data_IF_936548855798
#
_entry.id   IF_936548855798
#
_cell.length_a   1.000
_cell.length_b   1.000
_cell.length_c   1.000
_cell.angle_alpha   90.00
_cell.angle_beta   90.00
_cell.angle_gamma   90.00
#
_symmetry.space_group_name_H-M   'P 1'
#
loop_
_entity.id
_entity.type
_entity.pdbx_description
1 polymer ?
#
# COMPACT_ATOMS: atom_id res chain seq x y z
N UNK A 1 5.77 14.08 -21.68
CA UNK A 1 6.32 12.11 -21.89
C UNK A 1 6.11 12.16 -23.57
N UNK A 2 6.59 10.99 -23.81
CA UNK A 2 6.40 9.87 -25.21
C UNK A 2 5.21 9.54 -25.15
N UNK A 3 4.30 9.18 -25.35
CA UNK A 3 3.50 8.11 -25.20
C UNK A 3 4.14 6.54 -24.92
N UNK A 4 4.01 5.72 -24.38
CA UNK A 4 5.23 4.44 -23.96
C UNK A 4 4.04 3.58 -23.69
N UNK A 5 4.01 2.40 -23.92
CA UNK A 5 3.51 1.52 -24.11
C UNK A 5 3.74 0.31 -23.84
N UNK A 6 3.68 -0.67 -22.29
CA UNK A 6 4.70 -1.85 -22.09
C UNK A 6 3.84 -3.03 -21.64
N UNK A 7 3.66 -4.50 -22.12
CA UNK A 7 2.60 -4.87 -22.03
C UNK A 7 3.26 -6.46 -21.36
N UNK A 8 2.35 -6.93 -20.04
CA UNK A 8 2.87 -8.39 -19.60
C UNK A 8 1.87 -9.23 -19.67
N UNK A 9 2.09 -10.19 -20.26
CA UNK A 9 1.06 -11.70 -20.53
C UNK A 9 0.81 -12.43 -19.17
N UNK A 10 0.11 -12.80 -18.26
CA UNK A 10 0.47 -13.99 -17.06
C UNK A 10 -0.89 -14.86 -17.61
N UNK A 11 -0.35 -15.95 -17.72
CA UNK A 11 -1.29 -16.94 -18.19
C UNK A 11 -2.20 -16.72 -19.09
N UNK A 12 -3.69 -16.50 -18.83
CA UNK A 12 -4.55 -15.86 -20.27
C UNK A 12 -4.48 -14.10 -20.12
N UNK A 13 -4.20 -13.47 -18.84
CA UNK A 13 -4.78 -12.19 -18.68
C UNK A 13 -2.80 -11.56 -19.34
N UNK A 14 -3.66 -10.49 -20.13
CA UNK A 14 -2.66 -9.15 -20.54
C UNK A 14 -3.13 -8.37 -19.48
N UNK A 15 -1.74 -7.72 -19.01
CA UNK A 15 -1.51 -6.09 -18.35
C UNK A 15 -0.98 -5.34 -19.41
N UNK A 16 -1.33 -4.13 -19.75
CA UNK A 16 -1.15 -3.03 -20.59
C UNK A 16 -1.01 -2.23 -19.53
N UNK A 17 0.72 -1.56 -19.53
CA UNK A 17 0.76 -0.45 -19.08
C UNK A 17 1.26 0.68 -19.86
N UNK A 18 0.25 1.84 -19.81
CA UNK A 18 0.63 3.12 -20.71
C UNK A 18 0.95 4.07 -19.81
N UNK A 19 2.22 5.09 -20.51
CA UNK A 19 2.98 6.24 -19.92
C UNK A 19 2.25 7.53 -20.43
N UNK A 20 1.54 7.89 -19.96
CA UNK A 20 0.94 9.20 -20.87
C UNK A 20 0.84 10.67 -20.90
N UNK A 21 0.57 11.61 -21.14
CA UNK A 21 0.56 12.80 -20.66
C UNK A 21 -0.52 13.60 -20.26
N UNK A 22 -1.64 12.81 -19.32
CA UNK A 22 -2.85 13.02 -18.79
C UNK A 22 -2.50 13.85 -17.45
N UNK A 23 -1.85 13.41 -16.91
CA UNK A 23 -1.65 13.87 -15.30
C UNK A 23 0.11 14.43 -14.92
N UNK A 24 0.58 15.19 -16.22
CA UNK A 24 1.62 15.52 -16.13
C UNK A 24 2.47 16.66 -15.44
N UNK A 25 1.32 17.05 -14.16
CA UNK A 25 0.99 17.82 -12.48
C UNK A 25 1.89 17.23 -11.64
N UNK A 26 1.00 15.43 -11.40
CA UNK A 26 1.37 14.73 -10.72
C UNK A 26 2.87 14.14 -11.06
N UNK A 27 3.55 13.96 -9.62
CA UNK A 27 5.01 13.53 -9.37
C UNK A 27 4.76 12.06 -9.91
N UNK A 28 4.03 11.35 -10.60
CA UNK A 28 3.89 10.21 -10.87
C UNK A 28 2.50 9.96 -11.69
N UNK A 29 2.13 9.32 -12.52
CA UNK A 29 0.81 8.68 -13.64
C UNK A 29 1.41 7.35 -14.47
N UNK A 30 0.43 6.53 -14.08
CA UNK A 30 0.61 5.38 -14.87
C UNK A 30 -1.28 5.38 -15.09
N UNK A 31 -1.21 4.41 -16.25
CA UNK A 31 -2.46 4.14 -17.18
C UNK A 31 -2.81 2.75 -16.90
N UNK A 32 -3.10 1.87 -16.30
CA UNK A 32 -3.41 0.69 -16.72
C UNK A 32 -4.67 -0.10 -16.95
N UNK A 33 -4.06 -1.18 -17.99
CA UNK A 33 -5.71 -1.98 -18.46
C UNK A 33 -5.20 -3.62 -18.44
N UNK A 34 -6.34 -4.42 -18.07
CA UNK A 34 -6.83 -5.82 -18.01
C UNK A 34 -7.81 -5.85 -18.97
N UNK A 35 -8.11 -6.21 -20.18
CA UNK A 35 -9.34 -6.43 -20.71
C UNK A 35 -9.81 -5.22 -21.20
N UNK A 36 -10.81 -4.95 -21.24
CA UNK A 36 -11.70 -3.63 -21.08
C UNK A 36 -11.78 -2.67 -19.34
N UNK A 37 -11.01 -3.24 -18.69
CA UNK A 37 -10.70 -2.51 -17.35
C UNK A 37 -9.85 -1.99 -17.57
N UNK A 38 -9.68 -0.54 -17.33
CA UNK A 38 -8.82 0.97 -17.31
C UNK A 38 -8.84 1.71 -15.66
N UNK A 39 -7.55 1.62 -14.96
CA UNK A 39 -7.09 2.68 -14.14
C UNK A 39 -6.18 3.67 -14.34
N UNK A 40 -6.64 5.31 -13.95
CA UNK A 40 -5.13 5.68 -13.69
C UNK A 40 -4.94 5.95 -12.02
N UNK A 41 -3.67 5.93 -12.23
CA UNK A 41 -3.28 5.68 -10.92
C UNK A 41 -2.35 7.19 -10.42
N UNK A 42 -2.22 7.93 -9.41
CA UNK A 42 -1.76 9.04 -9.77
C UNK A 42 -1.34 9.37 -8.14
N UNK A 43 0.29 9.81 -7.85
CA UNK A 43 0.62 9.74 -6.67
C UNK A 43 1.59 11.09 -6.73
N UNK A 44 1.38 12.15 -5.78
CA UNK A 44 1.68 13.40 -5.51
C UNK A 44 2.33 13.49 -3.82
N UNK A 45 3.45 14.27 -3.67
CA UNK A 45 4.17 14.47 -2.24
C UNK A 45 4.40 16.25 -2.16
N UNK A 46 3.68 16.66 -1.21
CA UNK A 46 3.98 18.44 -1.20
C UNK A 46 5.02 18.67 -0.84
N UNK A 47 5.44 19.87 -1.39
CA UNK A 47 7.52 19.77 -0.84
C UNK A 47 7.47 20.01 0.30
N UNK A 48 6.53 20.76 1.10
CA UNK A 48 6.81 21.22 2.74
C UNK A 48 6.15 20.03 3.19
N UNK A 49 7.03 19.80 4.72
CA UNK A 49 6.31 19.02 5.82
C UNK A 49 4.97 19.59 6.15
N UNK A 50 4.00 18.38 6.73
CA UNK A 50 2.92 18.90 7.34
C UNK A 50 3.29 20.01 8.47
N UNK A 51 2.17 21.31 8.16
CA UNK A 51 2.06 22.64 9.13
C UNK A 51 1.75 21.94 10.52
N UNK A 52 2.10 22.35 11.31
CA UNK A 52 1.61 22.21 12.89
C UNK A 52 2.31 20.86 13.14
N UNK A 53 3.34 20.22 12.94
CA UNK A 53 4.20 19.31 13.50
C UNK A 53 3.07 17.80 13.81
N UNK A 54 3.41 16.98 12.28
CA UNK A 54 2.55 15.53 12.03
C UNK A 54 3.58 14.42 12.92
N UNK A 55 3.09 13.88 13.71
CA UNK A 55 4.15 12.69 14.35
C UNK A 55 4.25 11.28 13.93
N UNK A 56 3.03 11.38 12.95
CA UNK A 56 3.00 10.18 11.66
C UNK A 56 3.39 10.56 10.52
N UNK A 57 3.60 9.47 9.66
CA UNK A 57 3.72 9.19 8.26
C UNK A 57 2.15 9.79 7.60
N UNK A 58 1.90 10.90 6.93
CA UNK A 58 0.48 11.00 6.22
C UNK A 58 0.78 10.68 5.26
N UNK A 59 0.02 9.16 4.69
CA UNK A 59 -0.31 8.93 3.65
C UNK A 59 -1.55 8.84 3.24
N UNK A 60 -2.45 9.13 2.40
CA UNK A 60 -4.03 8.86 2.09
C UNK A 60 -4.01 8.30 0.64
N UNK A 61 -4.76 7.05 0.61
CA UNK A 61 -4.93 6.36 -0.38
C UNK A 61 -6.08 6.11 -0.76
N UNK A 62 -6.47 6.79 -1.89
CA UNK A 62 -8.35 7.05 -2.18
C UNK A 62 -8.37 6.48 -3.89
N UNK A 63 -9.08 5.27 -3.44
CA UNK A 63 -9.66 4.43 -4.39
C UNK A 63 -11.34 5.16 -5.12
N UNK A 64 -11.32 5.47 -6.27
CA UNK A 64 -12.87 6.30 -7.24
C UNK A 64 -12.86 5.17 -7.91
N UNK A 65 -13.96 4.54 -8.13
CA UNK A 65 -14.86 4.43 -9.19
C UNK A 65 -16.11 5.58 -9.46
N UNK A 66 -15.68 5.21 -10.72
CA UNK A 66 -16.47 6.55 -11.74
C UNK A 66 -18.03 5.89 -12.30
N UNK A 67 -18.81 5.97 -12.46
CA UNK A 67 -20.25 5.67 -13.08
C UNK A 67 -20.28 5.07 -14.01
N UNK A 68 -19.65 6.13 -15.03
CA UNK A 68 -18.89 6.35 -16.19
C UNK A 68 -18.37 5.04 -16.63
N UNK A 69 -17.80 4.34 -15.49
CA UNK A 69 -16.75 3.68 -16.04
C UNK A 69 -17.42 1.81 -16.72
N UNK A 70 -18.71 1.78 -15.52
CA UNK A 70 -19.94 1.14 -16.30
C UNK A 70 -20.81 1.59 -17.59
N UNK A 71 -20.47 2.83 -18.23
CA UNK A 71 -20.95 3.14 -18.93
C UNK A 71 -22.77 3.79 -18.47
N UNK A 72 -23.02 3.58 -17.00
CA UNK A 72 -23.94 4.18 -16.32
C UNK A 72 -24.32 5.42 -15.76
N UNK A 73 -25.32 5.89 -15.56
CA UNK A 73 -25.89 7.10 -14.80
C UNK A 73 -26.25 6.71 -13.76
N UNK A 74 -25.91 6.56 -12.89
CA UNK A 74 -25.90 6.35 -10.79
C UNK A 74 -25.65 6.98 -10.48
N UNK A 75 -26.21 6.60 -8.90
CA UNK A 75 -26.78 7.66 -8.11
C UNK A 75 -27.81 7.82 -7.28
N UNK A 76 -27.61 8.94 -6.39
CA UNK A 76 -29.13 9.41 -5.99
C UNK A 76 -29.72 10.32 -6.84
N UNK A 77 -31.41 10.04 -7.15
CA UNK A 77 -32.33 10.74 -8.42
C UNK A 77 -31.49 11.96 -8.56
N UNK A 78 -31.36 12.78 -7.66
CA UNK A 78 -31.15 14.47 -7.37
C UNK A 78 -29.97 14.75 -7.74
N UNK A 79 -28.95 14.04 -7.32
CA UNK A 79 -27.01 14.52 -7.09
C UNK A 79 -27.13 13.66 -9.02
N UNK A 80 -27.07 13.02 -9.21
CA UNK A 80 -26.69 12.00 -10.05
C UNK A 80 -25.16 12.04 -10.16
N UNK A 81 -24.55 11.91 -9.31
CA UNK A 81 -23.09 11.88 -9.17
C UNK A 81 -22.73 11.21 -8.02
N UNK A 82 -21.23 10.33 -7.80
CA UNK A 82 -20.79 9.82 -6.99
C UNK A 82 -20.12 10.74 -5.99
N UNK A 83 -20.74 10.39 -4.52
CA UNK A 83 -20.19 10.95 -3.65
C UNK A 83 -19.23 10.56 -2.44
N UNK A 84 -19.95 9.61 -1.25
CA UNK A 84 -19.04 9.01 -1.20
C UNK A 84 -18.40 7.51 -1.55
N UNK A 85 -17.22 6.95 -0.74
CA UNK A 85 -16.65 6.01 -1.34
C UNK A 85 -17.76 4.75 -1.43
N UNK A 86 -18.11 3.75 -2.21
CA UNK A 86 -18.54 2.80 -1.49
C UNK A 86 -17.66 1.82 -0.57
N UNK A 87 -18.31 0.65 0.11
CA UNK A 87 -17.33 -0.58 1.01
C UNK A 87 -16.32 -0.93 -0.24
N UNK A 88 -16.45 -1.45 -0.75
CA UNK A 88 -15.33 -1.92 -2.11
C UNK A 88 -14.82 -1.11 -2.03
N UNK A 89 -15.17 0.21 -2.54
CA UNK A 89 -13.91 1.45 -2.56
C UNK A 89 -12.70 1.35 -1.26
N UNK A 90 -13.00 1.39 -0.49
CA UNK A 90 -12.78 1.66 0.96
C UNK A 90 -11.71 0.11 0.94
N UNK A 91 -12.59 -1.02 0.93
CA UNK A 91 -11.60 -2.00 0.92
C UNK A 91 -10.80 -1.98 -0.10
N UNK A 92 -10.70 -1.80 -1.24
CA UNK A 92 -9.31 -1.97 -2.11
C UNK A 92 -8.58 -0.45 -1.75
N UNK A 93 -9.08 0.12 -1.08
CA UNK A 93 -8.07 1.44 -0.72
C UNK A 93 -7.27 1.06 0.00
N UNK A 94 -7.93 0.35 1.14
CA UNK A 94 -7.13 -0.16 2.34
C UNK A 94 -6.15 -1.44 1.98
N UNK A 95 -6.37 -1.99 1.13
CA UNK A 95 -5.73 -3.34 0.31
C UNK A 95 -4.83 -2.80 -0.12
N UNK A 96 -4.43 -1.29 -0.76
CA UNK A 96 -3.52 -0.55 -1.37
C UNK A 96 -2.56 -0.36 -0.41
N UNK A 97 -3.04 0.86 0.63
CA UNK A 97 -2.52 1.20 1.89
C UNK A 97 -1.58 0.53 2.63
N UNK A 98 -2.23 -0.86 3.09
CA UNK A 98 -1.47 -1.81 3.51
C UNK A 98 -0.42 -2.81 3.18
N UNK A 99 -0.08 -2.09 1.52
CA UNK A 99 0.71 -3.19 1.27
C UNK A 99 1.79 -1.85 0.57
N UNK A 100 1.09 -0.77 -0.28
CA UNK A 100 2.49 0.27 0.00
C UNK A 100 3.14 0.78 1.40
N UNK A 101 2.46 1.20 2.25
CA UNK A 101 2.69 1.90 3.43
C UNK A 101 4.08 1.47 4.16
N UNK A 102 4.30 0.04 4.36
CA UNK A 102 5.32 -0.36 5.00
C UNK A 102 6.76 -0.02 4.22
N UNK A 103 6.83 0.54 3.22
CA UNK A 103 7.84 0.90 1.99
C UNK A 103 8.36 2.35 2.13
N UNK A 104 7.56 3.22 2.67
CA UNK A 104 7.68 4.60 3.01
C UNK A 104 8.80 4.60 4.63
N UNK A 105 10.01 5.58 4.05
CA UNK A 105 10.69 5.55 5.71
C UNK A 105 9.08 6.40 6.81
N UNK A 106 9.39 5.99 7.74
CA UNK A 106 8.01 6.35 9.10
C UNK A 106 8.45 7.43 9.07
N UNK A 107 9.40 7.90 8.94
CA UNK A 107 10.26 9.60 9.55
C UNK A 107 9.78 11.02 8.33
N UNK A 108 9.52 10.37 7.33
CA UNK A 108 8.74 10.88 6.12
C UNK A 108 7.92 12.02 7.09
N UNK A 109 7.69 13.35 7.06
CA UNK A 109 6.51 14.44 7.47
C UNK A 109 5.68 14.99 6.45
N UNK A 110 6.31 14.59 4.58
CA UNK A 110 5.52 15.37 3.62
C UNK A 110 4.41 14.89 3.29
N UNK A 111 2.90 14.94 3.11
CA UNK A 111 2.06 14.43 3.08
C UNK A 111 2.09 13.74 1.41
N UNK A 112 2.03 12.15 1.23
CA UNK A 112 1.68 11.56 0.32
C UNK A 112 0.54 11.08 0.07
N UNK A 113 -0.17 11.24 -1.12
CA UNK A 113 -1.39 10.99 -1.73
C UNK A 113 -1.16 10.06 -3.00
N UNK A 114 -2.25 8.93 -2.87
CA UNK A 114 -1.87 7.82 -4.05
C UNK A 114 -3.69 8.09 -4.48
N UNK A 115 -3.98 8.56 -5.62
CA UNK A 115 -5.20 8.74 -6.40
C UNK A 115 -5.03 7.79 -7.21
N UNK A 116 -6.76 6.41 -6.82
CA UNK A 116 -6.54 5.61 -8.45
C UNK A 116 -8.15 5.65 -8.31
N UNK A 117 -8.52 5.92 -9.53
CA UNK A 117 -9.59 6.36 -10.43
C UNK A 117 -9.75 5.40 -11.41
N UNK A 118 -10.79 4.17 -11.73
CA UNK A 118 -11.42 3.46 -12.64
C UNK A 118 -12.25 4.56 -13.49
N UNK A 119 -11.39 4.13 -14.47
CA UNK A 119 -12.14 4.85 -15.89
C UNK A 119 -12.93 3.99 -16.69
N UNK A 120 -12.68 2.97 -16.97
CA UNK A 120 -13.76 1.82 -17.29
C UNK A 120 -13.57 0.19 -17.11
N UNK A 121 -14.52 -0.42 -16.69
CA UNK A 121 -14.79 -1.69 -16.24
C UNK A 121 -15.45 -2.42 -17.30
N UNK A 122 -15.27 -3.55 -17.37
CA UNK A 122 -15.64 -4.86 -18.44
C UNK A 122 -16.55 -5.53 -17.93
N UNK A 123 -16.56 -5.59 -16.22
CA UNK A 123 -18.03 -6.35 -15.62
C UNK A 123 -17.19 -7.30 -15.68
N UNK A 124 -15.74 -8.35 -15.59
CA UNK A 124 -15.06 -9.69 -15.73
C UNK A 124 -14.16 -9.57 -15.19
N UNK A 125 -13.37 -8.13 -15.49
CA UNK A 125 -11.75 -8.12 -14.71
C UNK A 125 -11.79 -7.42 -13.17
N UNK A 126 -11.74 -7.59 -12.30
CA UNK A 126 -11.56 -6.81 -11.16
C UNK A 126 -10.70 -5.74 -11.16
N UNK A 127 -10.96 -4.63 -10.84
CA UNK A 127 -9.76 -3.48 -11.02
C UNK A 127 -9.03 -3.25 -9.86
N UNK A 128 -8.89 -4.25 -8.78
CA UNK A 128 -8.47 -4.07 -7.56
C UNK A 128 -6.76 -4.48 -7.75
N UNK A 129 -6.36 -5.48 -8.45
CA UNK A 129 -5.17 -5.84 -8.93
C UNK A 129 -4.38 -4.68 -10.19
N UNK A 130 -4.92 -4.35 -10.74
CA UNK A 130 -4.45 -3.10 -11.55
C UNK A 130 -4.45 -1.73 -11.17
N UNK A 131 -4.95 -1.67 -10.02
CA UNK A 131 -5.12 -0.51 -9.25
C UNK A 131 -3.95 -0.93 -8.42
N UNK A 132 -3.26 -1.12 -7.91
CA UNK A 132 -2.13 -2.05 -6.83
C UNK A 132 -1.24 -1.53 -7.76
N UNK A 133 -0.67 -2.49 -8.86
CA UNK A 133 -0.06 -2.15 -10.46
C UNK A 133 0.41 -0.78 -10.40
N UNK A 134 -0.62 0.21 -10.83
CA UNK A 134 -0.57 1.62 -10.86
C UNK A 134 -0.21 2.20 -9.57
N UNK A 135 -1.01 1.97 -8.18
CA UNK A 135 -0.15 2.29 -7.50
C UNK A 135 1.21 2.16 -7.40
N UNK A 136 1.96 1.16 -7.69
CA UNK A 136 3.15 0.75 -7.25
C UNK A 136 4.03 1.13 -8.76
N UNK A 137 3.69 1.52 -9.39
CA UNK A 137 4.24 2.35 -10.90
C UNK A 137 4.28 3.87 -10.71
N UNK A 138 3.52 4.38 -10.47
CA UNK A 138 2.96 5.60 -10.39
C UNK A 138 3.61 5.97 -9.14
N UNK A 139 4.18 5.31 -7.65
CA UNK A 139 5.35 5.91 -6.80
C UNK A 139 6.28 5.57 -7.03
N UNK A 140 6.91 4.36 -8.06
CA UNK A 140 8.19 3.99 -8.70
C UNK A 140 8.10 4.92 -9.54
N UNK A 141 7.83 5.67 -10.73
CA UNK A 141 8.00 6.46 -11.21
C UNK A 141 8.26 7.94 -10.91
N UNK A 142 7.80 8.15 -9.81
CA UNK A 142 7.49 9.50 -9.45
C UNK A 142 9.26 10.00 -8.47
N UNK A 143 9.11 11.20 -8.48
CA UNK A 143 10.40 11.53 -7.58
C UNK A 143 9.81 11.31 -6.04
N UNK A 144 9.29 10.64 -5.33
CA UNK A 144 8.78 10.14 -4.47
C UNK A 144 10.02 9.05 -4.00
N UNK A 145 10.51 9.46 -2.22
CA UNK A 145 11.39 8.26 -1.60
C UNK A 145 10.76 7.03 -1.43
N UNK A 146 10.62 5.99 -1.99
CA UNK A 146 9.30 4.97 -1.74
C UNK A 146 10.47 3.43 -2.37
N UNK A 147 10.30 2.40 -1.34
CA UNK A 147 11.40 1.13 -1.42
C UNK A 147 10.59 0.13 -2.12
N UNK A 148 9.73 0.55 -2.55
CA UNK A 148 9.27 -0.15 -4.10
C UNK A 148 10.03 -1.47 -5.36
N UNK A 149 9.85 -1.61 -6.39
CA UNK A 149 7.85 -1.97 -6.30
C UNK A 149 7.79 -3.06 -5.78
N UNK A 150 6.00 -2.86 -5.33
CA UNK A 150 5.69 -4.40 -4.95
C UNK A 150 4.47 -4.74 -6.01
N UNK A 151 4.07 -5.77 -6.03
CA UNK A 151 3.06 -7.21 -7.18
C UNK A 151 1.86 -6.91 -6.17
N UNK A 152 0.68 -7.53 -6.19
CA UNK A 152 -0.29 -8.37 -5.95
C UNK A 152 -0.71 -9.14 -7.21
N UNK A 153 -1.41 -9.98 -6.59
CA UNK A 153 -1.95 -11.08 -7.87
C UNK A 153 -3.00 -11.61 -6.58
N UNK A 154 -4.61 -12.18 -7.39
CA UNK A 154 -5.81 -13.19 -6.97
C UNK A 154 -5.06 -14.12 -7.09
N UNK A 155 -5.14 -15.25 -5.99
CA UNK A 155 -5.69 -16.51 -6.59
C UNK A 155 -6.76 -16.92 -6.03
N UNK A 156 -7.60 -17.53 -7.28
CA UNK A 156 -9.40 -18.70 -7.05
C UNK A 156 -8.42 -19.91 -7.21
N UNK A 157 -9.83 -20.29 -6.38
CA UNK A 157 -9.81 -22.07 -6.23
C UNK A 157 -11.54 -22.23 -6.95
N UNK A 158 -12.03 -23.16 -7.65
CA UNK A 158 -13.42 -23.73 -7.51
C UNK A 158 -12.85 -25.18 -7.65
N UNK A 159 -14.17 -25.92 -6.47
CA UNK A 159 -13.62 -27.27 -6.75
C UNK A 159 -14.31 -27.68 -8.74
N UNK A 160 -14.97 -27.24 -9.02
CA UNK A 160 -15.94 -27.50 -10.58
C UNK A 160 -15.01 -27.01 -11.40
N UNK A 161 -14.09 -26.22 -11.24
CA UNK A 161 -13.18 -25.72 -12.15
C UNK A 161 -11.29 -26.50 -11.73
N UNK A 162 -11.10 -27.34 -10.98
CA UNK A 162 -10.00 -27.66 -10.40
C UNK A 162 -9.62 -28.53 -10.99
N UNK A 163 -10.39 -29.29 -12.27
CA UNK A 163 -9.97 -30.57 -12.95
C UNK A 163 -9.23 -29.87 -14.07
N UNK A 164 -9.09 -28.79 -14.38
CA UNK A 164 -8.70 -28.18 -15.68
C UNK A 164 -7.32 -27.67 -15.78
N UNK A 165 -6.92 -27.54 -14.38
CA UNK A 165 -6.00 -26.46 -14.16
C UNK A 165 -4.96 -27.97 -13.17
N UNK A 166 -3.62 -27.91 -12.93
CA UNK A 166 -2.68 -29.00 -12.72
C UNK A 166 -2.99 -28.41 -11.09
N UNK A 167 -3.29 -27.58 -10.32
CA UNK A 167 -3.36 -27.93 -8.81
C UNK A 167 -4.39 -26.96 -8.34
N UNK A 168 -5.46 -26.73 -9.82
CA UNK A 168 -6.73 -26.32 -9.47
C UNK A 168 -6.63 -25.25 -9.23
N UNK A 169 -5.73 -24.35 -8.95
CA UNK A 169 -5.55 -22.64 -8.62
C UNK A 169 -5.97 -21.72 -10.13
N UNK A 170 -6.40 -20.93 -9.86
CA UNK A 170 -6.96 -19.84 -11.29
C UNK A 170 -5.89 -18.45 -10.89
N UNK A 171 -4.89 -17.94 -11.91
CA UNK A 171 -4.73 -16.73 -11.68
C UNK A 171 -5.61 -15.64 -11.93
N UNK A 172 -5.53 -14.64 -11.06
CA UNK A 172 -6.41 -13.43 -11.15
C UNK A 172 -8.10 -13.50 -11.35
N UNK A 173 -8.84 -14.48 -10.94
CA UNK A 173 -9.72 -15.11 -11.87
C UNK A 173 -10.88 -14.03 -12.01
N UNK A 174 -11.90 -13.86 -12.95
CA UNK A 174 -12.82 -12.99 -13.41
C UNK A 174 -14.64 -13.32 -12.44
N UNK A 175 -14.55 -12.36 -12.19
CA UNK A 175 -16.05 -12.48 -11.48
C UNK A 175 -17.13 -13.79 -11.46
N UNK A 176 -16.98 -14.23 -12.35
CA UNK A 176 -18.03 -15.54 -12.38
C UNK A 176 -17.24 -16.66 -12.04
N UNK A 177 -15.43 -16.92 -11.96
CA UNK A 177 -14.82 -17.72 -11.65
C UNK A 177 -15.02 -17.74 -10.15
N UNK A 178 -14.80 -16.17 -9.83
CA UNK A 178 -14.98 -16.26 -8.18
C UNK A 178 -16.29 -16.52 -7.76
N UNK A 179 -17.55 -16.48 -7.73
CA UNK A 179 -18.47 -16.84 -7.75
C UNK A 179 -18.45 -18.73 -7.04
N UNK A 180 -19.26 -19.14 -6.07
CA UNK A 180 -18.84 -19.67 -5.02
C UNK A 180 -17.38 -20.47 -5.61
N UNK A 181 -16.33 -19.87 -5.48
CA UNK A 181 -15.14 -20.22 -5.09
C UNK A 181 -15.12 -20.77 -3.63
N UNK A 182 -13.87 -21.90 -3.41
CA UNK A 182 -13.74 -22.38 -2.31
C UNK A 182 -12.40 -21.80 -1.95
N UNK A 183 -11.49 -20.64 -2.53
CA UNK A 183 -10.68 -19.79 -2.14
C UNK A 183 -10.60 -18.67 -3.01
N UNK A 184 -10.74 -17.40 -2.69
CA UNK A 184 -10.19 -16.36 -3.24
C UNK A 184 -9.41 -15.37 -1.83
N UNK A 185 -8.07 -15.47 -2.85
CA UNK A 185 -7.14 -14.80 -2.30
C UNK A 185 -6.31 -13.51 -2.28
N UNK A 186 -6.08 -12.43 -2.30
CA UNK A 186 -5.47 -11.91 -2.43
C UNK A 186 -3.58 -11.54 -2.17
N UNK A 187 -2.64 -11.90 -2.75
CA UNK A 187 -1.18 -11.62 -2.13
C UNK A 187 -0.79 -10.25 -2.55
N UNK A 188 0.04 -9.63 -2.03
CA UNK A 188 1.19 -8.84 -2.30
C UNK A 188 2.30 -8.45 -1.83
N UNK A 189 3.11 -8.30 -2.40
CA UNK A 189 4.81 -8.03 -1.93
C UNK A 189 5.66 -7.86 -2.66
N UNK A 190 6.73 -7.99 -2.16
CA UNK A 190 8.36 -7.41 -3.02
C UNK A 190 8.86 -9.07 -3.95
N UNK A 191 9.60 -8.81 -4.63
CA UNK A 191 10.52 -10.30 -5.40
C UNK A 191 10.64 -11.12 -4.42
N UNK A 192 10.79 -10.87 -3.10
CA UNK A 192 11.66 -11.66 -1.69
C UNK A 192 10.93 -11.98 -1.16
N UNK A 193 9.53 -11.40 -0.43
CA UNK A 193 8.62 -11.80 0.37
C UNK A 193 7.49 -10.72 0.24
N UNK A 194 6.25 -11.62 0.97
CA UNK A 194 5.11 -11.20 1.00
C UNK A 194 4.85 -10.13 1.88
N UNK A 195 3.84 -8.74 1.89
CA UNK A 195 3.81 -8.27 2.54
C UNK A 195 2.48 -7.91 3.12
N UNK A 196 1.47 -8.60 2.32
CA UNK A 196 0.16 -8.63 2.78
C UNK A 196 -0.63 -9.69 2.17
N UNK A 197 -1.99 -10.10 2.97
CA UNK A 197 -2.90 -11.60 3.06
C UNK A 197 -3.97 -10.87 3.35
N UNK A 198 -5.11 -10.72 1.72
CA UNK A 198 -6.31 -10.96 2.20
C UNK A 198 -7.01 -11.85 1.99
N UNK A 199 -7.87 -13.06 2.22
CA UNK A 199 -8.44 -14.20 2.01
C UNK A 199 -9.60 -14.61 2.69
N UNK A 200 -10.68 -15.21 1.47
CA UNK A 200 -11.82 -15.65 1.81
C UNK A 200 -11.66 -17.72 1.66
N UNK A 201 -12.21 -18.44 2.31
CA UNK A 201 -11.93 -19.75 1.81
C UNK A 201 -13.23 -20.65 2.54
N UNK A 202 -13.41 -21.44 1.86
CA UNK A 202 -14.19 -22.17 2.62
C UNK A 202 -13.91 -23.51 3.38
N UNK A 203 -13.83 -23.62 4.56
CA UNK A 203 -12.79 -24.61 5.37
C UNK A 203 -11.77 -25.41 4.44
N UNK A 204 -10.72 -24.62 4.20
CA UNK A 204 -9.81 -25.12 3.07
C UNK A 204 -8.42 -26.02 4.29
N UNK A 205 -7.95 -26.80 3.65
CA UNK A 205 -6.95 -27.19 4.67
C UNK A 205 -5.71 -26.05 4.70
N UNK A 206 -4.82 -26.11 5.57
CA UNK A 206 -3.87 -25.28 5.59
C UNK A 206 -2.34 -25.71 4.76
N UNK A 207 -2.14 -26.75 4.45
CA UNK A 207 -1.22 -27.14 3.36
C UNK A 207 -1.89 -26.81 2.19
N UNK A 208 -3.21 -26.77 1.78
CA UNK A 208 -3.85 -26.37 0.39
C UNK A 208 -3.19 -24.96 0.59
N UNK A 209 -4.10 -24.15 1.25
CA UNK A 209 -3.85 -22.34 0.98
C UNK A 209 -2.74 -22.29 1.01
N UNK A 210 -1.48 -22.66 1.94
CA UNK A 210 -0.08 -22.36 1.51
C UNK A 210 0.53 -22.82 0.16
N UNK A 211 -0.10 -23.68 -0.32
CA UNK A 211 0.13 -24.12 -2.31
C UNK A 211 -0.47 -23.41 -2.73
N UNK A 212 -1.32 -22.61 -2.65
CA UNK A 212 -1.64 -21.37 -3.13
C UNK A 212 -1.14 -19.96 -3.15
N UNK A 213 -0.58 -19.60 -1.62
CA UNK A 213 0.12 -18.63 -2.09
C UNK A 213 1.06 -18.81 -2.52
N UNK A 214 2.27 -19.69 -2.00
CA UNK A 214 3.41 -19.73 -2.82
C UNK A 214 3.08 -19.76 -4.15
N UNK A 215 1.98 -21.26 -5.20
CA UNK A 215 2.00 -20.62 -6.48
C UNK A 215 1.86 -19.18 -7.02
N UNK A 216 1.02 -18.41 -6.07
CA UNK A 216 0.74 -16.89 -6.64
C UNK A 216 2.12 -16.38 -6.55
N UNK A 217 2.66 -16.45 -5.42
CA UNK A 217 3.72 -15.78 -5.12
C UNK A 217 4.73 -15.80 -6.62
N UNK A 218 5.32 -17.04 -7.21
CA UNK A 218 5.97 -16.88 -8.06
C UNK A 218 5.41 -15.93 -9.31
N UNK A 219 4.53 -16.11 -9.39
CA UNK A 219 3.56 -14.31 -10.81
C UNK A 219 4.08 -13.21 -9.97
N UNK A 220 4.21 -13.08 -8.76
CA UNK A 220 4.18 -11.60 -7.88
C UNK A 220 6.42 -11.10 -9.00
N UNK A 221 6.74 -12.71 -8.57
CA UNK A 221 8.10 -12.01 -8.93
C UNK A 221 8.01 -11.65 -10.66
N UNK A 222 7.07 -12.19 -11.87
CA UNK A 222 7.35 -11.69 -12.78
C UNK A 222 6.62 -10.46 -13.16
N UNK A 223 5.69 -10.16 -12.26
CA UNK A 223 5.05 -9.10 -12.36
C UNK A 223 6.02 -7.43 -11.73
N UNK A 224 6.62 -7.88 -11.11
CA UNK A 224 8.02 -7.30 -10.47
C UNK A 224 8.68 -7.12 -11.42
N UNK A 225 9.35 -8.11 -12.06
CA UNK A 225 10.30 -8.27 -13.22
C UNK A 225 10.00 -7.16 -14.05
N UNK A 226 8.64 -7.40 -14.64
CA UNK A 226 8.02 -6.27 -15.65
C UNK A 226 8.04 -4.73 -14.84
N UNK A 227 7.45 -4.18 -14.16
CA UNK A 227 7.54 -3.12 -13.40
C UNK A 227 9.17 -2.65 -12.89
N UNK A 228 9.96 -3.73 -13.26
CA UNK A 228 11.51 -3.21 -12.68
C UNK A 228 11.86 -2.78 -14.23
N UNK A 229 11.60 -3.71 -15.40
CA UNK A 229 12.25 -3.33 -16.57
C UNK A 229 11.58 -1.64 -17.30
N UNK A 230 10.51 -1.30 -16.80
CA UNK A 230 9.71 0.27 -17.19
C UNK A 230 10.30 0.87 -16.37
N UNK A 231 10.48 0.91 -14.62
CA UNK A 231 11.67 1.60 -13.70
C UNK A 231 12.49 2.48 -14.37
N UNK A 232 13.64 1.01 -14.78
CA UNK A 232 14.88 1.10 -15.42
C UNK A 232 14.88 2.35 -16.90
N UNK A 233 13.90 1.96 -17.47
CA UNK A 233 13.26 3.01 -18.24
C UNK A 233 12.82 4.58 -18.73
N UNK A 234 12.64 4.48 -17.10
CA UNK A 234 12.28 5.97 -16.75
C UNK A 234 12.91 6.02 -15.11
N UNK A 235 14.25 6.15 -15.18
CA UNK A 235 14.81 6.14 -13.82
C UNK A 235 14.40 7.48 -13.70
N UNK A 236 13.96 8.04 -12.66
CA UNK A 236 13.80 9.52 -11.95
C UNK A 236 14.36 9.26 -10.72
N UNK A 237 15.18 10.25 -10.55
CA UNK A 237 15.86 10.62 -9.47
C UNK A 237 14.69 10.82 -8.23
N UNK A 238 15.11 9.84 -7.22
CA UNK A 238 14.10 10.01 -6.05
C UNK A 238 14.76 11.55 -5.13
N UNK A 239 13.94 12.35 -4.95
CA UNK A 239 13.85 13.34 -4.03
C UNK A 239 14.36 12.66 -2.94
N UNK A 240 15.45 14.00 -2.41
CA UNK A 240 15.86 13.53 -0.68
C UNK A 240 15.12 14.67 -0.12
N UNK A 241 14.60 14.12 0.95
CA UNK A 241 13.17 14.33 2.00
C UNK A 241 14.18 14.73 3.45
N UNK A 242 14.47 16.34 3.92
CA UNK A 242 14.51 16.28 4.98
C UNK A 242 13.94 15.58 6.34
N UNK A 243 14.56 14.81 7.03
CA UNK A 243 14.30 13.85 8.17
C UNK A 243 15.24 14.21 9.12
N UNK A 244 14.48 14.38 10.46
CA UNK A 244 14.74 15.07 11.78
C UNK A 244 15.79 13.90 12.46
N UNK A 245 16.91 14.11 12.48
CA UNK A 245 18.30 13.54 12.77
C UNK A 245 17.89 12.89 14.23
N UNK A 246 18.05 11.76 14.84
CA UNK A 246 18.16 11.48 16.30
C UNK A 246 19.14 12.17 16.84
N UNK A 247 18.92 13.03 18.32
CA UNK A 247 19.83 13.16 19.23
C UNK A 247 20.39 12.48 19.51
N UNK A 248 22.25 11.73 19.47
CA UNK A 248 22.83 11.01 20.26
C UNK A 248 22.72 11.29 21.68
N UNK A 249 22.64 12.07 21.91
CA UNK A 249 22.54 12.64 23.81
C UNK A 249 21.40 12.51 24.25
N UNK A 250 20.40 12.65 23.46
CA UNK A 250 18.56 12.33 24.22
C UNK A 250 18.54 10.91 24.14
N UNK A 251 19.08 9.84 22.98
CA UNK A 251 19.08 8.65 22.77
C UNK A 251 20.09 8.15 23.84
N UNK A 252 20.85 8.74 24.46
CA UNK A 252 21.83 8.07 25.40
C UNK A 252 21.23 8.38 26.80
N UNK A 253 20.76 9.32 27.07
CA UNK A 253 20.03 9.44 28.21
C UNK A 253 18.70 8.61 28.42
N UNK A 254 18.24 8.36 27.63
CA UNK A 254 17.10 7.51 27.74
C UNK A 254 17.64 5.90 27.72
N UNK A 255 18.52 5.23 27.06
CA UNK A 255 19.10 4.22 27.16
C UNK A 255 19.66 3.99 28.57
N UNK A 256 20.36 5.22 29.48
CA UNK A 256 21.19 4.96 30.73
C UNK A 256 20.35 4.81 31.94
N UNK A 257 19.06 5.90 31.81
CA UNK A 257 18.47 5.89 32.77
C UNK A 257 16.85 5.43 32.61
N UNK A 258 16.67 5.60 31.34
CA UNK A 258 15.18 5.24 31.56
C UNK A 258 14.92 3.48 30.76
N UNK A 259 15.67 3.16 29.94
CA UNK A 259 15.62 1.71 29.66
C UNK A 259 15.13 0.93 30.54
N UNK A 260 15.85 0.69 31.99
CA UNK A 260 15.85 0.02 32.92
C UNK A 260 14.30 0.03 33.59
N UNK A 261 13.64 1.10 33.53
CA UNK A 261 12.17 1.27 33.97
C UNK A 261 11.14 1.06 32.85
N UNK A 262 11.53 1.05 32.06
CA UNK A 262 10.59 0.48 31.03
C UNK A 262 10.65 -0.88 30.45
N UNK A 263 11.46 -1.65 30.86
CA UNK A 263 11.71 -3.04 30.77
C UNK A 263 10.60 -3.58 31.71
N UNK A 264 11.38 -3.16 33.13
CA UNK A 264 10.82 -3.25 34.23
C UNK A 264 8.99 -3.35 34.18
N UNK A 265 8.99 -2.47 33.26
CA UNK A 265 7.58 -2.24 33.42
C UNK A 265 6.33 -3.03 31.72
N UNK A 266 7.49 -3.38 31.35
CA UNK A 266 6.91 -4.32 29.66
C UNK A 266 7.12 -5.77 30.17
N UNK A 267 8.40 -6.37 30.72
CA UNK A 267 8.59 -7.80 30.98
C UNK A 267 8.23 -8.13 32.45
N UNK A 268 7.74 -6.55 33.32
CA UNK A 268 7.88 -7.33 35.05
C UNK A 268 7.14 -8.11 35.05
N UNK A 269 6.59 -8.71 37.01
CA UNK A 269 5.56 -9.35 36.66
C UNK A 269 3.93 -8.85 36.54
N UNK A 270 3.82 -7.82 36.22
CA UNK A 270 2.72 -6.64 36.31
C UNK A 270 2.40 -6.50 34.35
N UNK A 271 3.11 -7.33 33.77
CA UNK A 271 3.34 -7.22 32.10
C UNK A 271 1.87 -7.50 31.82
N UNK A 272 1.54 -8.17 32.46
CA UNK A 272 0.01 -9.27 32.04
C UNK A 272 -1.38 -7.89 32.02
N UNK A 273 -1.01 -6.61 32.90
CA UNK A 273 -1.87 -5.98 33.18
C UNK A 273 -1.60 -4.87 32.04
N UNK A 274 -2.03 -4.54 30.84
CA UNK A 274 -2.23 -3.67 30.03
C UNK A 274 -2.10 -2.37 30.45
N UNK A 275 -3.13 -1.81 31.98
CA UNK A 275 -3.29 -0.45 32.19
C UNK A 275 -1.81 -0.04 32.75
N UNK A 276 -1.63 -0.77 34.00
CA UNK A 276 0.02 -1.14 34.44
C UNK A 276 0.90 -0.39 33.70
N UNK A 277 0.66 -1.24 32.59
CA UNK A 277 1.98 -1.32 31.57
C UNK A 277 2.09 0.20 30.84
N UNK A 278 0.78 1.05 30.32
CA UNK A 278 0.41 1.97 29.85
C UNK A 278 0.96 3.12 31.13
N UNK A 279 0.15 3.12 31.98
CA UNK A 279 0.80 4.12 32.84
C UNK A 279 2.33 4.54 33.27
N UNK A 280 2.82 3.08 33.44
CA UNK A 280 4.69 3.40 34.09
C UNK A 280 5.27 3.37 32.44
N UNK A 281 5.16 3.22 31.11
CA UNK A 281 5.40 3.78 30.28
C UNK A 281 5.41 5.18 30.30
N UNK A 282 3.69 6.05 30.69
CA UNK A 282 3.32 6.95 30.51
C UNK A 282 4.61 8.11 31.42
N UNK A 283 4.63 7.29 33.00
CA UNK A 283 5.39 7.98 33.74
C UNK A 283 6.77 8.35 33.06
N UNK A 284 7.25 7.22 32.87
CA UNK A 284 8.82 6.99 32.66
C UNK A 284 8.80 8.06 31.17
N UNK A 285 8.17 7.87 30.46
CA UNK A 285 8.05 9.22 29.44
C UNK A 285 7.91 10.59 29.58
N UNK A 286 7.12 10.94 30.69
CA UNK A 286 7.17 12.51 31.40
C UNK A 286 8.23 12.74 32.23
N UNK A 287 8.95 11.53 32.98
CA UNK A 287 9.73 11.97 33.39
C UNK A 287 11.31 12.03 32.72
N UNK A 288 11.34 11.47 31.25
CA UNK A 288 12.43 11.72 30.64
C UNK A 288 12.19 12.88 30.10
N UNK A 289 10.92 13.19 29.55
CA UNK A 289 10.67 14.68 28.83
C UNK A 289 11.43 15.75 29.91
N UNK A 290 10.51 15.85 30.80
CA UNK A 290 11.22 16.67 31.68
C UNK A 290 12.67 17.21 32.36
N UNK A 291 13.32 15.45 31.69
CA UNK A 291 14.75 15.37 32.58
C UNK A 291 15.65 16.26 31.25
N UNK A 292 15.06 15.68 30.12
CA UNK A 292 15.51 16.03 28.49
C UNK A 292 15.38 17.88 28.27
N UNK A 293 14.38 18.17 29.34
CA UNK A 293 13.86 19.54 28.65
C UNK A 293 15.18 20.41 29.72
N UNK A 294 15.25 19.63 31.34
CA UNK A 294 16.27 20.63 32.06
C UNK A 294 17.61 20.45 31.56
N UNK A 295 18.39 19.26 30.54
CA UNK A 295 19.63 19.20 30.20
C UNK A 295 19.94 19.81 28.92
N UNK A 296 18.77 19.52 28.23
CA UNK A 296 18.86 19.84 26.94
C UNK A 296 18.10 21.42 26.24
N UNK A 297 18.10 22.55 27.56
CA UNK A 297 16.63 23.68 26.93
C UNK A 297 16.61 23.91 25.18
N UNK A 298 17.64 24.20 24.73
CA UNK A 298 18.02 24.12 23.23
C UNK A 298 17.26 23.24 22.67
N UNK A 299 17.09 22.06 22.75
CA UNK A 299 16.44 20.98 21.69
C UNK A 299 15.03 21.58 21.52
N UNK A 300 14.36 21.85 22.90
CA UNK A 300 12.95 21.92 23.09
C UNK A 300 12.49 23.10 22.99
N UNK A 301 13.26 23.96 23.08
CA UNK A 301 12.88 25.35 22.67
C UNK A 301 12.43 25.47 21.17
N UNK A 302 11.13 25.59 20.97
CA UNK A 302 10.50 25.95 19.55
C UNK A 302 11.18 26.63 18.65
N UNK A 303 12.29 26.35 17.34
CA UNK A 303 12.38 27.06 16.46
C UNK A 303 11.09 27.55 15.87
N UNK A 304 11.67 29.20 15.87
CA UNK A 304 11.02 29.83 15.56
C UNK A 304 11.26 29.86 14.00
N UNK A 305 10.26 29.16 13.31
CA UNK A 305 10.11 29.27 12.31
C UNK A 305 8.94 28.18 11.28
#
# INVERSE_FOLDING_TARGET
MEHKTYTLTLEEKTFTVELNNWAEQAHGSVLVRVGDTVVLATAVMNHHPREGGADFFPLSVDYEEKFYATGKILGSRFVKRETRPSEEAILVSRLIDRSIRPRFDMRIRNEVQVIITVLSIDEKNDPDVPALLGASLALSLSDIPWNGPIAGIRVGKRHTIADEAPNGFVLNPIYEEREGADLDVIISGTADRISMIEAGANEMQEEEFALAIEWGFAFIKQMIKFQQSIITDHAVTKREVHMTPRSPELTKLLADEFMAAIERAMYGHQAHNKKIVHSAIADAKEAWMAKAEEMYPDTFTKAEG
#
